data_IF_723983393053
#
_entry.id   IF_723983393053
#
_cell.length_a   1.000
_cell.length_b   1.000
_cell.length_c   1.000
_cell.angle_alpha   90.00
_cell.angle_beta   90.00
_cell.angle_gamma   90.00
#
_symmetry.space_group_name_H-M   'P 1'
#
loop_
_entity.id
_entity.type
_entity.pdbx_description
1 polymer ?
#
# COMPACT_ATOMS: atom_id res chain seq x y z
N UNK A 1 7.75 -8.27 -1.09
CA UNK A 1 6.24 -8.37 -1.50
C UNK A 1 6.35 -7.63 -2.88
N UNK A 2 5.69 -8.37 -3.40
CA UNK A 2 6.05 -7.86 -4.97
C UNK A 2 5.22 -6.41 -5.47
N UNK A 3 5.75 -6.36 -6.27
CA UNK A 3 5.21 -5.48 -7.37
C UNK A 3 4.07 -5.03 -6.83
N UNK A 4 3.04 -6.35 -7.08
CA UNK A 4 1.47 -6.09 -7.46
C UNK A 4 0.74 -6.41 -6.36
N UNK A 5 1.80 -6.38 -4.84
CA UNK A 5 1.00 -6.20 -3.49
C UNK A 5 0.85 -5.17 -3.36
N UNK A 6 1.86 -3.89 -3.38
CA UNK A 6 2.34 -2.62 -3.64
C UNK A 6 1.11 -1.87 -4.56
N UNK A 7 0.75 -2.54 -5.63
CA UNK A 7 -0.06 -1.81 -6.47
C UNK A 7 -1.48 -1.83 -5.87
N UNK A 8 -1.44 -2.97 -5.26
CA UNK A 8 -3.42 -3.55 -5.23
C UNK A 8 -3.45 -2.48 -3.46
N UNK A 9 -2.20 -2.29 -2.79
CA UNK A 9 -2.64 -1.20 -1.51
C UNK A 9 -2.85 -0.19 -2.18
N UNK A 10 -1.48 0.59 -3.23
CA UNK A 10 -2.29 2.01 -3.65
C UNK A 10 -3.38 1.58 -3.93
N UNK A 11 -3.65 1.26 -4.67
CA UNK A 11 -5.14 1.22 -5.95
C UNK A 11 -6.70 0.99 -5.00
N UNK A 12 -6.51 0.04 -3.73
CA UNK A 12 -7.61 -0.07 -2.57
C UNK A 12 -7.80 1.16 -1.67
N UNK A 13 -6.57 1.89 -1.39
CA UNK A 13 -6.63 3.41 -1.04
C UNK A 13 -7.31 4.61 -1.79
N UNK A 14 -6.92 4.64 -2.86
CA UNK A 14 -7.43 5.22 -4.02
C UNK A 14 -8.97 5.25 -4.36
N UNK A 15 -8.97 3.69 -4.24
CA UNK A 15 -10.66 3.55 -4.36
C UNK A 15 -11.79 3.86 -3.47
N UNK A 16 -11.13 3.63 -1.99
CA UNK A 16 -11.46 3.75 -1.06
C UNK A 16 -12.32 5.22 -0.81
N UNK A 17 -10.87 5.84 -0.43
CA UNK A 17 -11.22 7.25 -0.95
C UNK A 17 -11.70 8.13 -1.73
N UNK A 18 -11.78 7.66 -2.98
CA UNK A 18 -13.27 8.02 -4.22
C UNK A 18 -14.55 7.92 -3.78
N UNK A 19 -14.92 6.18 -3.47
CA UNK A 19 -16.32 5.70 -2.93
C UNK A 19 -16.27 6.87 -1.62
N UNK A 20 -15.55 7.39 -0.70
CA UNK A 20 -15.87 7.87 0.24
C UNK A 20 -16.26 9.69 -0.07
N UNK A 21 -16.03 9.89 -0.65
CA UNK A 21 -16.08 11.44 -1.33
C UNK A 21 -17.51 11.62 -2.63
N UNK A 22 -17.79 10.27 -2.54
CA UNK A 22 -19.50 10.27 -3.71
C UNK A 22 -20.57 10.99 -2.58
N UNK A 23 -21.13 11.70 -3.39
CA UNK A 23 -22.24 12.61 -3.03
C UNK A 23 -23.55 11.36 -2.13
N UNK A 24 -23.56 10.49 -2.60
CA UNK A 24 -24.83 9.58 -2.50
C UNK A 24 -24.62 8.58 -1.72
N UNK A 25 -23.64 8.58 -0.73
CA UNK A 25 -23.06 7.76 0.14
C UNK A 25 -23.81 7.34 1.40
N UNK A 26 -24.90 6.16 1.56
CA UNK A 26 -25.35 5.98 2.80
C UNK A 26 -24.11 5.64 4.31
N UNK A 27 -24.66 6.01 5.27
CA UNK A 27 -24.18 5.89 6.58
C UNK A 27 -23.18 4.63 7.26
N UNK A 28 -24.15 3.67 6.38
CA UNK A 28 -23.66 1.88 6.56
C UNK A 28 -22.74 1.62 5.80
N UNK A 29 -22.40 2.28 4.63
CA UNK A 29 -21.87 2.20 3.43
C UNK A 29 -19.97 2.86 4.19
N UNK A 30 -20.51 4.15 4.66
CA UNK A 30 -19.30 5.44 4.68
C UNK A 30 -18.69 4.70 5.95
N UNK A 31 -19.47 4.06 7.28
CA UNK A 31 -18.69 3.01 7.58
C UNK A 31 -18.08 1.97 7.49
N UNK A 32 -18.30 0.76 6.90
CA UNK A 32 -17.56 0.06 5.99
C UNK A 32 -16.40 0.61 5.26
N UNK A 33 -16.76 1.54 4.71
CA UNK A 33 -15.66 2.06 3.65
C UNK A 33 -14.31 2.83 4.72
N UNK A 34 -14.89 3.45 5.62
CA UNK A 34 -13.61 3.77 7.05
C UNK A 34 -13.12 2.99 7.60
N UNK A 35 -13.45 1.66 8.13
CA UNK A 35 -12.79 0.34 8.30
C UNK A 35 -12.53 0.12 7.41
N UNK A 36 -12.75 -0.74 5.94
CA UNK A 36 -11.40 -1.40 5.14
C UNK A 36 -10.54 -0.26 4.84
N UNK A 37 -10.53 1.56 5.11
CA UNK A 37 -9.47 2.43 4.95
C UNK A 37 -9.10 2.32 5.87
N UNK A 38 -9.20 2.35 7.22
CA UNK A 38 -7.66 1.88 8.04
C UNK A 38 -7.36 0.43 8.51
N UNK A 39 -8.15 -0.28 8.22
CA UNK A 39 -7.61 -1.70 7.38
C UNK A 39 -6.13 -2.13 6.70
N UNK A 40 -6.43 -0.99 5.66
CA UNK A 40 -5.51 -1.00 4.49
C UNK A 40 -4.21 0.24 5.19
N UNK A 41 -4.56 1.49 5.56
CA UNK A 41 -3.79 1.84 6.02
C UNK A 41 -3.06 1.02 7.26
N UNK A 42 -3.27 0.22 8.15
CA UNK A 42 -2.56 -0.44 8.91
C UNK A 42 -1.51 -1.31 8.14
N UNK A 43 -1.73 -1.99 6.89
CA UNK A 43 -0.72 -2.72 6.49
C UNK A 43 0.36 -2.18 5.80
N UNK A 44 0.34 -0.66 6.03
CA UNK A 44 1.53 -0.12 5.81
C UNK A 44 2.26 -0.04 4.57
N UNK A 45 3.33 1.15 3.83
CA UNK A 45 4.14 1.02 2.84
C UNK A 45 4.62 -0.41 2.56
N UNK A 46 5.16 -1.01 1.42
CA UNK A 46 5.73 -2.43 1.33
C UNK A 46 7.06 -1.91 1.92
N UNK A 47 7.51 -2.76 2.63
CA UNK A 47 9.10 -2.59 2.61
C UNK A 47 9.64 -2.85 2.11
N UNK A 48 10.18 -1.41 1.66
CA UNK A 48 11.46 -1.61 0.35
C UNK A 48 12.30 -2.70 1.46
N UNK A 49 12.70 -4.10 0.86
CA UNK A 49 13.35 -4.92 1.35
C UNK A 49 14.93 -4.50 0.65
N UNK A 50 15.18 -3.36 1.57
CA UNK A 50 17.05 -3.19 1.45
C UNK A 50 18.08 -4.25 1.80
N UNK A 51 17.70 -5.29 1.56
CA UNK A 51 19.06 -6.52 2.09
C UNK A 51 19.16 -6.57 0.47
N UNK A 52 19.09 -5.86 -0.51
CA UNK A 52 20.28 -6.06 -1.77
C UNK A 52 21.05 -5.03 -1.41
N UNK A 53 22.22 -5.39 -0.38
CA UNK A 53 23.43 -4.53 -0.44
C UNK A 53 24.22 -5.46 -1.26
N UNK A 54 25.05 -5.14 -2.57
CA UNK A 54 26.02 -5.93 -3.25
C UNK A 54 27.09 -5.76 -2.01
N UNK A 55 27.70 -7.21 -1.75
CA UNK A 55 28.72 -7.06 -0.77
C UNK A 55 29.97 -6.58 -1.69
N UNK A 56 30.75 -5.30 -1.14
CA UNK A 56 31.80 -4.65 -1.64
C UNK A 56 33.23 -5.39 -2.05
N UNK A 57 33.10 -6.69 -1.96
CA UNK A 57 34.01 -7.72 -2.12
C UNK A 57 34.31 -7.94 -3.63
N UNK A 58 33.80 -7.40 -4.61
CA UNK A 58 33.70 -7.41 -5.73
C UNK A 58 34.84 -6.58 -6.45
N UNK A 59 35.80 -5.13 -6.13
CA UNK A 59 35.79 -4.18 -6.76
C UNK A 59 37.41 -4.40 -6.42
N UNK A 60 37.97 -5.24 -5.68
CA UNK A 60 39.69 -6.11 -5.99
C UNK A 60 40.30 -6.97 -6.62
N UNK A 61 40.10 -6.98 -7.79
CA UNK A 61 40.97 -7.17 -8.46
C UNK A 61 40.40 -6.79 -10.10
N UNK A 62 41.54 -5.79 -10.61
CA UNK A 62 42.40 -5.39 -11.19
C UNK A 62 43.66 -4.24 -11.12
#
# INVERSE_FOLDING_TARGET
>A
MGSLEAFIHYENLTLFKKQLAAPQISDERRQMLLRLLAEEEAKGPPRQDLSFRPSPAAERMT
#
